data_IF_961463731764
#
_entry.id   IF_961463731764
#
_cell.length_a   1.000
_cell.length_b   1.000
_cell.length_c   1.000
_cell.angle_alpha   90.00
_cell.angle_beta   90.00
_cell.angle_gamma   90.00
#
_symmetry.space_group_name_H-M   'P 1'
#
loop_
_entity.id
_entity.type
_entity.pdbx_description
1 polymer ?
#
# COMPACT_ATOMS: atom_id res chain seq x y z
N UNK A 1 19.98 -37.64 -2.61
CA UNK A 1 21.09 -37.29 -3.77
C UNK A 1 20.00 -37.05 -4.77
N UNK A 2 19.98 -35.44 -4.78
CA UNK A 2 18.83 -35.02 -5.63
C UNK A 2 18.48 -33.59 -5.61
N UNK A 3 18.06 -33.07 -4.68
CA UNK A 3 17.90 -31.94 -3.90
C UNK A 3 18.14 -30.26 -5.05
N UNK A 4 19.84 -30.48 -5.66
CA UNK A 4 20.53 -30.03 -6.31
C UNK A 4 19.91 -29.14 -7.57
N UNK A 5 19.43 -30.42 -8.27
CA UNK A 5 19.05 -30.27 -9.75
C UNK A 5 17.51 -29.63 -9.94
N UNK A 6 16.76 -29.82 -9.18
CA UNK A 6 15.13 -29.26 -8.93
C UNK A 6 15.69 -27.76 -8.86
N UNK A 7 16.31 -26.98 -8.17
CA UNK A 7 16.71 -25.32 -7.79
C UNK A 7 16.84 -24.93 -9.18
N UNK A 8 17.65 -25.77 -9.93
CA UNK A 8 18.50 -25.62 -11.42
C UNK A 8 16.58 -25.38 -12.26
N UNK A 9 16.22 -25.99 -12.36
CA UNK A 9 15.06 -26.03 -13.28
C UNK A 9 14.11 -25.43 -13.09
N UNK A 10 13.67 -24.59 -12.01
CA UNK A 10 12.93 -23.76 -11.67
C UNK A 10 13.19 -22.45 -12.10
N UNK A 11 14.45 -21.74 -12.45
CA UNK A 11 14.87 -20.74 -13.17
C UNK A 11 14.98 -20.68 -14.66
N UNK A 12 15.58 -21.66 -14.59
CA UNK A 12 15.70 -22.17 -16.68
C UNK A 12 14.63 -22.00 -17.29
N UNK A 13 13.21 -22.53 -16.64
CA UNK A 13 12.13 -22.97 -17.09
C UNK A 13 11.66 -21.43 -17.21
N UNK A 14 11.72 -20.67 -16.27
CA UNK A 14 10.49 -19.42 -16.04
C UNK A 14 11.34 -18.26 -16.92
N UNK A 15 12.76 -18.48 -17.18
CA UNK A 15 13.06 -17.53 -18.41
C UNK A 15 13.26 -18.13 -19.74
N UNK A 16 13.22 -19.28 -19.79
CA UNK A 16 13.12 -20.34 -21.67
C UNK A 16 11.42 -20.46 -21.54
N UNK A 17 10.49 -20.10 -21.58
CA UNK A 17 9.19 -20.08 -21.52
C UNK A 17 8.77 -20.36 -23.00
N UNK A 18 9.40 -19.54 -23.62
CA UNK A 18 9.09 -19.30 -25.13
C UNK A 18 9.88 -20.13 -26.22
N UNK A 19 11.72 -20.78 -25.41
CA UNK A 19 12.54 -21.50 -26.32
C UNK A 19 12.79 -22.92 -25.28
N UNK A 20 11.79 -23.59 -25.09
CA UNK A 20 11.98 -24.94 -24.08
C UNK A 20 12.09 -25.76 -25.47
N UNK A 21 12.87 -26.41 -25.70
CA UNK A 21 13.19 -27.62 -26.47
C UNK A 21 12.73 -28.81 -25.52
N UNK A 22 11.99 -29.47 -25.84
CA UNK A 22 11.27 -30.48 -24.89
C UNK A 22 12.04 -31.68 -25.44
N UNK A 23 12.83 -31.79 -26.56
CA UNK A 23 13.57 -33.04 -26.88
C UNK A 23 14.51 -33.32 -26.52
N UNK A 24 15.15 -32.21 -25.79
CA UNK A 24 16.11 -32.39 -24.91
C UNK A 24 16.41 -32.74 -23.33
N UNK A 25 15.31 -33.01 -23.43
CA UNK A 25 14.84 -33.03 -21.48
C UNK A 25 14.73 -35.09 -21.63
N UNK A 26 15.34 -34.91 -20.73
CA UNK A 26 15.38 -36.41 -20.27
C UNK A 26 14.45 -36.46 -19.06
N UNK A 27 14.09 -37.36 -18.58
CA UNK A 27 13.06 -37.67 -17.11
C UNK A 27 13.35 -39.38 -17.24
N UNK A 28 13.85 -39.31 -15.54
CA UNK A 28 14.72 -40.53 -15.36
C UNK A 28 12.46 -41.14 -14.86
N UNK A 29 11.92 -42.05 -14.93
CA UNK A 29 11.06 -42.22 -14.34
C UNK A 29 11.08 -43.49 -13.36
N UNK A 30 11.32 -43.94 -12.49
CA UNK A 30 11.02 -45.29 -11.43
C UNK A 30 10.00 -46.10 -11.56
N UNK A 31 10.29 -47.32 -12.48
CA UNK A 31 8.71 -47.72 -13.23
C UNK A 31 8.69 -49.12 -11.41
N UNK A 32 7.22 -49.09 -11.62
CA UNK A 32 6.50 -50.22 -10.37
C UNK A 32 7.42 -51.73 -9.61
N UNK A 33 8.28 -52.23 -10.93
CA UNK A 33 9.45 -53.10 -10.83
C UNK A 33 10.59 -53.07 -9.92
N UNK A 34 10.37 -51.51 -9.77
CA UNK A 34 11.68 -50.84 -9.06
C UNK A 34 12.98 -50.57 -10.15
N UNK A 35 13.16 -50.46 -11.22
CA UNK A 35 13.71 -49.85 -12.46
C UNK A 35 13.46 -48.78 -12.58
N UNK A 36 14.65 -48.13 -13.92
CA UNK A 36 14.78 -46.91 -14.05
C UNK A 36 14.67 -46.73 -15.86
N UNK A 37 13.35 -45.93 -16.20
CA UNK A 37 13.29 -45.99 -17.71
C UNK A 37 13.15 -44.58 -17.93
N UNK A 38 14.54 -44.07 -18.86
CA UNK A 38 14.89 -43.30 -19.50
C UNK A 38 14.07 -42.64 -20.54
N UNK A 39 13.47 -41.39 -20.28
CA UNK A 39 12.41 -40.91 -21.40
C UNK A 39 13.08 -40.16 -22.43
N UNK A 40 13.18 -39.79 -23.47
CA UNK A 40 13.85 -39.01 -24.08
C UNK A 40 13.08 -38.16 -25.06
N UNK A 41 11.82 -38.33 -25.16
CA UNK A 41 11.35 -37.38 -25.94
C UNK A 41 9.71 -37.52 -25.22
N UNK A 42 8.88 -36.26 -25.66
CA UNK A 42 7.29 -35.90 -25.35
C UNK A 42 6.53 -37.07 -25.45
N UNK A 43 6.50 -37.48 -27.27
CA UNK A 43 6.19 -38.63 -27.48
C UNK A 43 6.09 -40.24 -26.60
N UNK A 44 6.91 -40.20 -26.29
CA UNK A 44 7.46 -41.59 -24.95
C UNK A 44 6.66 -41.23 -23.83
N UNK A 45 7.05 -39.69 -23.08
CA UNK A 45 6.43 -39.55 -22.06
C UNK A 45 5.21 -39.34 -22.13
N UNK A 46 3.95 -39.18 -23.29
CA UNK A 46 2.80 -39.02 -23.39
C UNK A 46 2.42 -40.98 -23.16
N UNK A 47 3.09 -41.54 -23.96
CA UNK A 47 2.77 -42.72 -24.31
C UNK A 47 2.90 -43.86 -23.08
N UNK A 48 3.95 -43.21 -22.09
CA UNK A 48 4.18 -43.90 -20.81
C UNK A 48 2.95 -43.46 -19.89
N UNK A 49 2.35 -41.81 -19.99
CA UNK A 49 1.25 -41.63 -19.05
C UNK A 49 0.13 -42.29 -19.61
N UNK A 50 -0.05 -42.69 -20.70
CA UNK A 50 -1.44 -43.41 -21.43
C UNK A 50 -1.50 -44.61 -20.46
N UNK A 51 -0.01 -45.45 -20.90
CA UNK A 51 0.09 -46.68 -20.07
C UNK A 51 -0.11 -46.76 -19.04
N UNK A 52 0.37 -45.99 -17.82
CA UNK A 52 0.67 -46.10 -16.31
C UNK A 52 -0.20 -44.52 -15.82
N UNK A 53 -1.27 -44.85 -15.52
CA UNK A 53 -2.67 -43.79 -15.23
C UNK A 53 -2.40 -42.86 -14.01
N UNK A 54 -1.82 -44.06 -13.13
CA UNK A 54 -1.60 -43.35 -12.12
C UNK A 54 -0.47 -42.64 -11.82
N UNK A 55 0.29 -42.90 -12.82
CA UNK A 55 1.32 -41.40 -13.04
C UNK A 55 1.19 -40.49 -13.78
N UNK A 56 0.41 -41.03 -14.70
CA UNK A 56 -0.21 -39.61 -15.12
C UNK A 56 -0.80 -39.17 -14.41
N UNK A 57 -1.73 -39.25 -13.61
CA UNK A 57 -2.20 -38.74 -12.47
C UNK A 57 -1.31 -38.04 -11.59
N UNK A 58 -0.38 -38.41 -11.23
CA UNK A 58 0.74 -37.47 -10.46
C UNK A 58 1.34 -36.34 -11.09
N UNK A 59 1.44 -37.08 -12.42
CA UNK A 59 2.10 -35.77 -13.23
C UNK A 59 1.21 -34.73 -13.18
N UNK A 60 0.10 -34.83 -13.29
CA UNK A 60 -1.26 -33.83 -13.45
C UNK A 60 -1.14 -33.28 -12.02
N UNK A 61 -1.34 -33.69 -11.31
CA UNK A 61 -1.26 -33.21 -9.63
C UNK A 61 0.19 -32.26 -9.25
N UNK A 62 0.91 -32.64 -10.27
CA UNK A 62 2.51 -32.05 -10.22
C UNK A 62 2.17 -30.83 -10.58
N UNK A 63 1.97 -31.12 -11.68
CA UNK A 63 1.96 -29.36 -12.84
C UNK A 63 0.95 -28.51 -12.27
N UNK A 64 -0.04 -29.37 -11.68
CA UNK A 64 -1.42 -28.01 -11.23
C UNK A 64 -1.08 -27.77 -10.04
N UNK A 65 -0.19 -28.42 -9.19
CA UNK A 65 0.70 -27.49 -7.96
C UNK A 65 1.87 -26.73 -8.26
N UNK A 66 2.52 -27.03 -8.94
CA UNK A 66 3.51 -25.81 -10.24
C UNK A 66 2.57 -24.69 -10.35
N UNK A 67 2.07 -25.06 -10.99
CA UNK A 67 0.80 -23.99 -11.53
C UNK A 67 0.43 -23.14 -10.66
N UNK A 68 0.00 -23.81 -9.53
CA UNK A 68 -0.26 -22.59 -8.21
C UNK A 68 0.55 -22.36 -7.85
N UNK A 69 1.90 -23.09 -7.44
CA UNK A 69 2.68 -22.25 -6.83
C UNK A 69 3.34 -21.11 -7.52
N UNK A 70 2.85 -21.52 -8.65
CA UNK A 70 3.75 -20.38 -9.63
C UNK A 70 2.94 -18.90 -9.82
N UNK A 71 1.40 -19.50 -9.60
CA UNK A 71 0.58 -18.32 -9.49
C UNK A 71 -0.08 -17.66 -8.47
N UNK A 72 0.19 -18.73 -7.14
CA UNK A 72 -0.31 -18.08 -5.59
C UNK A 72 1.01 -18.14 -5.01
N UNK A 73 2.05 -18.82 -5.02
CA UNK A 73 3.02 -19.26 -3.95
C UNK A 73 4.22 -17.66 -4.48
N UNK A 74 4.93 -17.31 -3.10
CA UNK A 74 5.66 -16.32 -2.99
C UNK A 74 6.43 -16.18 -4.79
N UNK A 75 7.07 -14.71 -4.92
CA UNK A 75 7.59 -14.84 -6.42
C UNK A 75 9.19 -14.48 -5.67
N UNK A 76 10.07 -14.82 -6.71
CA UNK A 76 11.62 -15.01 -6.36
C UNK A 76 11.44 -13.19 -6.31
N UNK A 77 12.40 -12.97 -5.33
CA UNK A 77 12.75 -12.20 -4.75
C UNK A 77 13.90 -11.42 -5.32
N UNK A 78 14.54 -10.71 -5.60
CA UNK A 78 15.88 -10.07 -5.70
C UNK A 78 16.35 -10.74 -4.65
N UNK A 79 17.66 -11.59 -4.20
CA UNK A 79 18.54 -11.43 -3.27
C UNK A 79 19.53 -10.41 -3.28
N UNK A 80 20.27 -9.91 -3.04
CA UNK A 80 21.26 -8.70 -2.81
C UNK A 80 22.08 -9.60 -2.89
N UNK A 81 23.34 -9.50 -3.76
CA UNK A 81 25.06 -10.06 -3.73
C UNK A 81 25.63 -9.25 -2.55
N UNK A 82 25.61 -9.55 -1.48
CA UNK A 82 26.39 -9.07 -0.72
C UNK A 82 27.79 -9.50 -0.73
N UNK A 83 28.80 -8.24 -1.04
CA UNK A 83 30.20 -8.24 -1.31
C UNK A 83 30.92 -7.72 -0.30
N UNK A 84 32.02 -7.40 -0.04
CA UNK A 84 33.00 -6.74 0.64
C UNK A 84 32.52 -5.59 0.33
N UNK A 85 32.83 -4.62 1.10
CA UNK A 85 32.93 -2.99 0.87
C UNK A 85 34.12 -2.70 0.23
N UNK A 86 34.16 -1.78 -0.74
CA UNK A 86 35.26 -1.32 -1.13
C UNK A 86 35.68 0.13 -0.31
N UNK A 87 37.16 0.29 0.10
CA UNK A 87 37.55 1.30 1.06
C UNK A 87 37.07 2.73 0.14
N UNK A 88 36.38 3.58 1.15
CA UNK A 88 35.65 4.85 0.53
C UNK A 88 36.91 5.90 0.67
N UNK A 89 36.95 6.92 -0.40
CA UNK A 89 37.77 8.10 -0.35
C UNK A 89 36.72 9.56 0.00
N UNK A 90 37.33 10.40 0.29
CA UNK A 90 37.71 11.46 -0.19
C UNK A 90 37.51 12.26 -1.66
N UNK A 91 36.84 12.35 -2.48
CA UNK A 91 37.19 12.86 -3.93
C UNK A 91 37.37 14.43 -4.19
N UNK A 92 38.72 14.82 -4.73
CA UNK A 92 38.74 15.98 -5.02
C UNK A 92 37.64 16.54 -5.90
N UNK A 93 36.92 17.32 -5.49
CA UNK A 93 35.96 17.77 -6.32
C UNK A 93 34.98 17.31 -7.04
N UNK A 94 35.00 15.77 -6.38
CA UNK A 94 33.85 14.82 -7.00
C UNK A 94 34.64 14.11 -7.78
N UNK A 95 35.62 13.84 -8.30
CA UNK A 95 36.11 13.13 -8.96
C UNK A 95 36.77 11.60 -8.62
N UNK A 96 36.63 10.61 -9.25
CA UNK A 96 37.24 9.21 -8.82
C UNK A 96 38.31 9.19 -9.36
N UNK A 97 39.34 9.91 -9.99
CA UNK A 97 40.59 9.75 -10.51
C UNK A 97 41.24 10.18 -9.54
N UNK A 98 41.00 11.40 -8.52
CA UNK A 98 41.66 11.76 -7.68
C UNK A 98 40.89 11.91 -5.85
N UNK A 99 41.18 10.49 -5.58
CA UNK A 99 40.98 9.98 -4.45
C UNK A 99 41.94 10.60 -3.09
N UNK A 100 41.47 10.97 -2.39
CA UNK A 100 42.02 11.90 -1.13
C UNK A 100 42.02 11.07 0.16
N UNK A 101 41.97 11.18 1.44
CA UNK A 101 41.75 10.62 2.45
C UNK A 101 40.28 9.79 2.39
N UNK A 102 41.13 8.65 3.25
CA UNK A 102 40.05 7.27 3.14
C UNK A 102 38.76 7.78 4.34
N UNK A 103 37.75 7.37 4.23
CA UNK A 103 36.51 7.49 4.98
C UNK A 103 35.70 6.24 5.70
N UNK A 104 36.44 6.47 6.91
CA UNK A 104 35.56 5.35 7.50
C UNK A 104 33.91 5.07 7.49
N UNK A 105 33.75 4.24 7.62
CA UNK A 105 31.90 4.32 8.28
C UNK A 105 31.30 4.91 9.19
N UNK A 106 30.62 5.90 8.39
CA UNK A 106 30.13 7.05 9.97
C UNK A 106 28.92 7.57 9.30
N UNK A 107 28.13 8.53 10.63
CA UNK A 107 26.66 9.00 10.06
C UNK A 107 27.29 10.24 10.26
N UNK A 108 26.17 11.15 10.53
CA UNK A 108 26.81 12.51 10.58
C UNK A 108 26.99 13.06 11.99
N UNK A 109 28.24 13.73 12.23
CA UNK A 109 29.20 13.78 13.47
C UNK A 109 28.48 14.60 14.23
N UNK A 110 27.45 15.62 14.42
CA UNK A 110 26.80 16.75 14.75
C UNK A 110 25.51 15.55 15.54
N UNK A 111 24.98 14.41 15.39
CA UNK A 111 24.31 13.46 15.45
C UNK A 111 24.92 12.17 16.41
N UNK A 112 26.35 12.21 16.61
CA UNK A 112 27.22 11.56 17.45
C UNK A 112 27.18 10.30 16.53
N UNK A 113 27.47 10.58 15.20
CA UNK A 113 27.32 9.53 14.07
C UNK A 113 28.79 9.21 13.99
N UNK A 114 29.49 8.50 15.00
CA UNK A 114 30.68 7.61 15.18
C UNK A 114 29.94 5.80 15.14
N UNK A 115 29.86 4.95 14.19
CA UNK A 115 29.38 3.81 14.10
C UNK A 115 30.17 2.83 14.74
N UNK A 116 31.76 3.06 15.18
CA UNK A 116 32.69 1.93 16.06
C UNK A 116 32.97 1.13 14.89
N UNK A 117 32.77 1.19 13.14
CA UNK A 117 33.00 0.32 12.79
C UNK A 117 34.24 0.98 11.67
N UNK A 118 35.35 0.02 11.84
CA UNK A 118 36.73 0.68 10.42
C UNK A 118 36.31 0.53 9.33
N UNK A 119 36.94 0.89 8.57
CA UNK A 119 37.19 0.11 7.30
C UNK A 119 36.89 -1.03 6.29
N UNK A 120 37.88 -2.24 7.40
CA UNK A 120 37.46 -3.70 7.22
C UNK A 120 36.57 -4.24 7.65
N UNK A 121 35.53 -3.53 8.14
CA UNK A 121 34.55 -4.44 8.80
C UNK A 121 33.01 -4.70 7.50
N UNK A 122 32.75 -5.70 7.78
CA UNK A 122 31.42 -5.87 6.52
C UNK A 122 30.56 -5.54 6.17
N UNK A 123 29.80 -5.42 5.21
CA UNK A 123 28.70 -4.64 4.69
C UNK A 123 27.85 -5.36 5.82
N UNK A 124 27.70 -6.26 6.50
CA UNK A 124 26.57 -6.40 7.07
C UNK A 124 26.96 -5.92 8.56
N UNK A 125 28.34 -5.98 9.08
CA UNK A 125 28.15 -5.09 10.54
C UNK A 125 28.32 -3.65 10.40
N UNK A 126 28.20 -3.29 9.07
CA UNK A 126 28.58 -1.32 8.92
C UNK A 126 27.10 -1.39 8.59
N UNK A 127 25.55 -1.86 8.19
CA UNK A 127 24.43 -1.73 8.22
C UNK A 127 23.98 -1.97 9.86
N UNK A 128 24.55 -2.97 10.68
CA UNK A 128 23.54 -2.97 12.02
C UNK A 128 24.17 -2.06 12.78
N UNK A 129 25.41 -1.45 12.54
CA UNK A 129 25.56 -0.07 13.85
C UNK A 129 24.89 1.27 13.27
N UNK A 130 24.32 0.94 11.72
CA UNK A 130 23.85 2.12 11.14
C UNK A 130 22.96 1.74 11.40
N UNK A 131 22.16 0.92 11.85
CA UNK A 131 20.92 0.40 12.04
C UNK A 131 20.72 1.06 13.52
N UNK A 132 21.83 0.76 14.36
CA UNK A 132 21.69 0.95 15.87
C UNK A 132 21.60 2.49 16.45
N UNK A 133 22.56 2.74 15.18
CA UNK A 133 22.80 4.58 15.58
C UNK A 133 21.56 5.17 15.28
N UNK A 134 20.77 4.67 14.28
CA UNK A 134 19.03 5.53 13.50
C UNK A 134 18.26 5.28 14.83
N UNK A 135 18.01 4.19 15.77
CA UNK A 135 17.43 3.94 16.38
C UNK A 135 17.86 4.62 18.37
N UNK A 136 19.01 4.32 17.93
CA UNK A 136 19.66 4.80 19.36
C UNK A 136 19.63 6.29 19.83
N UNK A 137 19.46 6.77 21.29
CA UNK A 137 19.24 7.77 21.76
C UNK A 137 20.04 8.93 21.85
N UNK A 138 21.05 8.66 21.11
CA UNK A 138 21.62 10.00 20.67
C UNK A 138 21.29 10.72 19.34
N UNK A 139 20.19 10.18 18.83
CA UNK A 139 19.83 10.58 17.34
C UNK A 139 18.31 10.85 17.51
N UNK A 140 17.90 12.07 18.01
CA UNK A 140 16.74 12.55 18.14
C UNK A 140 15.52 12.63 16.91
N UNK A 141 16.63 12.60 15.53
CA UNK A 141 15.53 12.52 14.58
C UNK A 141 14.66 11.76 14.25
N UNK A 142 15.01 10.20 14.21
CA UNK A 142 14.37 9.63 14.02
C UNK A 142 13.00 9.02 14.83
N UNK A 143 12.71 9.15 15.45
CA UNK A 143 11.87 9.24 16.36
C UNK A 143 11.20 10.44 16.41
N UNK A 144 10.97 11.76 15.91
CA UNK A 144 10.65 13.10 15.86
C UNK A 144 10.23 13.16 14.39
N UNK A 145 10.91 12.49 13.47
CA UNK A 145 10.35 12.21 12.06
C UNK A 145 8.94 11.54 12.15
N UNK A 146 9.20 10.39 12.24
CA UNK A 146 8.13 9.50 12.94
C UNK A 146 6.95 9.94 13.19
N UNK A 147 6.93 10.77 14.59
CA UNK A 147 5.84 11.07 15.56
C UNK A 147 5.53 12.28 14.77
N UNK A 148 6.06 12.87 14.07
CA UNK A 148 5.78 14.26 12.65
C UNK A 148 4.79 13.45 11.47
N UNK A 149 5.04 12.49 11.18
CA UNK A 149 4.21 11.21 10.33
C UNK A 149 3.29 11.19 10.56
N UNK A 150 3.39 11.09 11.93
CA UNK A 150 2.16 9.47 12.30
C UNK A 150 0.55 11.48 13.09
N UNK A 151 1.36 11.71 13.34
CA UNK A 151 0.71 13.04 13.78
C UNK A 151 0.44 13.99 12.61
N UNK A 152 0.77 13.57 10.99
CA UNK A 152 0.31 14.60 9.69
C UNK A 152 -0.62 13.59 9.64
N UNK A 153 -0.54 11.93 9.71
CA UNK A 153 -1.79 11.37 9.21
C UNK A 153 -2.97 11.36 10.40
N UNK A 154 -2.88 11.18 11.25
CA UNK A 154 -4.22 11.80 12.39
C UNK A 154 -4.63 13.19 12.47
N UNK A 155 -4.10 14.27 12.21
CA UNK A 155 -4.52 15.62 11.82
C UNK A 155 -4.32 16.37 10.33
N UNK A 156 -3.72 15.43 9.60
CA UNK A 156 -4.07 15.92 8.13
C UNK A 156 -2.61 17.26 8.05
N UNK A 157 -1.86 17.71 8.82
CA UNK A 157 -0.45 18.49 8.96
C UNK A 157 0.11 18.02 10.02
N UNK A 158 1.55 17.93 9.21
CA UNK A 158 2.81 17.40 10.46
C UNK A 158 2.53 18.97 11.61
N UNK A 159 3.66 18.82 12.62
CA UNK A 159 3.80 19.59 13.74
C UNK A 159 4.97 20.44 13.32
N UNK A 160 6.05 19.36 12.08
CA UNK A 160 6.89 20.45 11.26
C UNK A 160 6.20 20.46 10.02
N UNK A 161 5.65 21.14 9.15
CA UNK A 161 4.73 21.12 7.75
C UNK A 161 5.78 20.14 6.83
N UNK A 162 7.20 20.68 6.93
CA UNK A 162 8.21 20.14 6.06
C UNK A 162 8.53 19.14 6.39
N UNK A 163 7.85 17.74 6.81
CA UNK A 163 8.37 16.54 7.03
C UNK A 163 9.10 15.92 6.08
N UNK A 164 9.84 16.18 5.34
CA UNK A 164 10.97 15.93 4.44
C UNK A 164 12.64 16.38 5.21
N UNK A 165 12.29 17.71 5.53
CA UNK A 165 13.43 18.51 6.00
C UNK A 165 13.28 19.31 7.33
N UNK A 166 14.16 18.19 8.09
CA UNK A 166 13.95 18.99 9.95
C UNK A 166 14.77 19.56 9.83
N UNK A 167 15.57 20.06 8.84
CA UNK A 167 17.07 20.91 8.92
C UNK A 167 16.64 22.14 9.52
N UNK A 168 17.92 23.17 9.08
CA UNK A 168 18.17 24.87 8.99
C UNK A 168 17.19 25.15 7.99
N UNK A 169 17.19 24.78 6.55
CA UNK A 169 16.15 25.26 5.62
C UNK A 169 14.80 24.59 6.08
N UNK A 170 14.01 23.83 6.82
CA UNK A 170 12.79 23.30 7.24
C UNK A 170 12.26 24.22 8.21
N UNK A 171 10.62 24.16 8.02
CA UNK A 171 9.85 24.85 8.44
C UNK A 171 10.93 24.96 10.36
N UNK A 172 10.16 25.49 11.48
CA UNK A 172 10.02 25.28 12.73
C UNK A 172 8.75 24.56 13.33
N UNK A 173 9.11 23.38 14.30
CA UNK A 173 7.88 22.86 14.36
C UNK A 173 6.43 24.10 14.97
N UNK A 174 5.74 23.89 15.40
CA UNK A 174 4.34 24.59 15.43
C UNK A 174 4.24 24.44 16.90
N UNK A 175 4.63 23.12 17.82
CA UNK A 175 4.44 23.20 19.23
C UNK A 175 5.84 22.14 19.41
N UNK A 176 7.36 22.75 19.29
CA UNK A 176 8.19 22.43 19.65
C UNK A 176 8.10 21.28 20.73
N UNK A 177 7.90 21.58 22.49
CA UNK A 177 7.68 20.85 23.12
C UNK A 177 7.11 19.55 23.70
N UNK A 178 6.06 19.76 22.28
CA UNK A 178 4.77 18.69 22.23
C UNK A 178 5.40 17.55 21.01
N UNK A 179 6.08 18.34 20.04
CA UNK A 179 6.86 17.22 19.31
C UNK A 179 8.07 16.53 19.83
N UNK A 180 8.88 16.91 21.16
CA UNK A 180 9.55 15.95 21.90
C UNK A 180 9.43 15.73 22.95
N UNK A 181 8.11 15.70 23.16
CA UNK A 181 7.26 15.42 24.26
C UNK A 181 6.80 13.30 23.65
N UNK A 182 5.83 13.92 22.14
CA UNK A 182 5.40 12.82 21.48
C UNK A 182 6.42 11.72 21.08
N UNK A 183 7.90 12.49 20.89
CA UNK A 183 9.15 11.60 20.27
C UNK A 183 9.49 10.80 21.32
N UNK A 184 9.68 11.61 22.13
CA UNK A 184 10.38 10.96 23.92
C UNK A 184 9.60 9.42 23.83
N UNK A 185 7.68 9.36 24.21
CA UNK A 185 6.98 8.73 24.40
C UNK A 185 6.82 7.75 23.08
N UNK A 186 7.27 8.19 22.17
CA UNK A 186 7.51 7.17 20.80
C UNK A 186 8.67 6.02 21.53
N UNK A 187 9.73 6.95 21.72
CA UNK A 187 11.06 5.67 21.70
C UNK A 187 10.84 5.01 23.23
N UNK A 188 10.52 5.73 23.80
CA UNK A 188 10.63 5.38 25.10
C UNK A 188 9.42 5.79 26.12
N UNK A 189 8.79 4.68 25.89
CA UNK A 189 7.23 5.18 26.55
C UNK A 189 7.39 5.25 28.38
N UNK A 190 6.79 6.74 28.76
CA UNK A 190 6.53 6.83 30.28
C UNK A 190 5.57 5.81 31.04
N UNK A 191 4.81 5.47 30.46
CA UNK A 191 3.79 4.37 30.92
C UNK A 191 5.01 3.03 31.21
N UNK A 192 4.23 2.19 32.29
CA UNK A 192 4.83 0.24 32.38
C UNK A 192 4.80 0.17 31.40
N UNK A 193 3.35 -0.44 30.86
CA UNK A 193 2.77 -1.10 29.84
C UNK A 193 3.19 -1.06 28.21
N UNK A 194 4.30 0.30 28.39
CA UNK A 194 3.71 1.15 26.55
C UNK A 194 5.08 0.36 26.03
N UNK A 195 4.81 0.18 24.62
CA UNK A 195 5.51 -0.23 24.06
C UNK A 195 6.85 0.33 23.15
N UNK A 196 8.26 0.61 23.28
CA UNK A 196 9.16 1.53 22.29
C UNK A 196 8.27 1.18 20.91
N UNK A 197 8.73 2.36 20.67
CA UNK A 197 8.47 2.44 18.73
C UNK A 197 7.13 1.49 18.31
N UNK A 198 5.45 1.74 19.16
CA UNK A 198 4.64 1.17 18.56
C UNK A 198 3.75 2.18 18.20
N UNK A 199 3.70 2.10 16.98
CA UNK A 199 2.54 3.48 16.01
C UNK A 199 0.96 3.41 16.99
N UNK A 200 0.63 2.06 17.45
CA UNK A 200 -0.85 1.61 17.40
C UNK A 200 -0.81 2.21 18.83
N UNK A 201 0.19 2.32 19.85
CA UNK A 201 -0.11 2.88 20.92
C UNK A 201 0.01 4.90 20.39
N UNK A 202 0.75 5.30 19.44
CA UNK A 202 1.34 6.77 19.72
C UNK A 202 -0.63 7.23 19.10
N UNK A 203 -0.91 6.59 17.50
CA UNK A 203 -2.18 6.74 17.28
C UNK A 203 -3.51 6.45 18.70
N UNK A 204 -3.28 5.78 19.54
CA UNK A 204 -4.27 5.40 20.43
C UNK A 204 -4.43 7.03 20.76
N UNK A 205 -3.24 7.44 21.32
CA UNK A 205 -2.88 8.81 22.33
C UNK A 205 -3.22 9.81 21.56
N UNK A 206 -3.40 9.96 20.41
CA UNK A 206 -4.25 11.03 19.50
C UNK A 206 -4.92 11.20 19.39
N UNK A 207 -5.99 9.74 18.69
CA UNK A 207 -7.34 9.70 18.90
C UNK A 207 -8.45 9.53 19.97
N UNK A 208 -7.65 9.50 21.25
CA UNK A 208 -8.11 9.74 22.40
C UNK A 208 -7.86 11.22 23.17
N UNK A 209 -6.98 11.78 22.49
CA UNK A 209 -6.82 13.86 22.73
C UNK A 209 -7.98 13.95 22.46
N UNK A 210 -8.05 15.00 23.71
CA UNK A 210 -9.28 16.40 23.40
C UNK A 210 -9.15 16.74 22.11
N UNK A 211 -7.86 17.32 21.66
CA UNK A 211 -7.41 17.78 20.81
C UNK A 211 -8.02 17.27 19.09
N UNK A 212 -8.07 15.50 19.27
CA UNK A 212 -8.67 15.20 18.25
C UNK A 212 -10.53 14.86 18.03
N UNK A 213 -10.71 15.21 19.61
CA UNK A 213 -12.21 15.12 19.75
C UNK A 213 -12.98 16.45 19.36
N UNK A 214 -12.18 17.92 19.11
CA UNK A 214 -12.92 19.05 18.50
C UNK A 214 -13.91 19.05 17.68
N UNK A 215 -14.82 19.83 17.60
CA UNK A 215 -15.68 19.93 16.59
C UNK A 215 -15.06 20.60 15.37
N UNK A 216 -15.04 20.78 14.12
CA UNK A 216 -14.54 20.50 13.12
C UNK A 216 -15.47 22.42 12.51
N UNK A 217 -16.67 22.69 13.49
CA UNK A 217 -17.16 23.66 13.12
C UNK A 217 -15.92 25.33 13.05
N UNK A 218 -16.16 25.77 12.33
CA UNK A 218 -15.38 27.29 12.22
C UNK A 218 -16.24 28.32 13.12
N UNK A 219 -14.78 29.20 13.76
CA UNK A 219 -15.58 30.37 14.32
C UNK A 219 -14.92 31.20 13.60
N UNK A 220 -15.54 32.80 13.42
CA UNK A 220 -14.60 33.90 12.75
C UNK A 220 -13.40 34.51 13.21
N UNK A 221 -13.59 34.37 15.04
CA UNK A 221 -12.65 34.58 15.41
C UNK A 221 -11.61 33.54 15.59
N UNK A 222 -11.61 32.43 15.12
CA UNK A 222 -10.44 31.47 15.25
C UNK A 222 -10.16 31.09 13.58
N UNK A 223 -10.87 31.31 12.24
CA UNK A 223 -10.17 31.89 11.66
C UNK A 223 -9.68 33.40 10.81
N UNK A 224 -9.86 34.21 11.69
CA UNK A 224 -9.02 35.44 11.88
C UNK A 224 -7.76 34.97 12.77
N UNK A 225 -7.65 34.24 13.48
CA UNK A 225 -6.87 34.45 14.21
C UNK A 225 -5.38 32.69 13.88
N UNK A 226 -6.39 31.85 13.09
CA UNK A 226 -5.56 30.89 12.45
C UNK A 226 -6.57 30.14 11.76
N UNK A 227 -6.38 30.59 10.35
CA UNK A 227 -7.18 30.08 9.35
C UNK A 227 -7.25 28.38 9.23
N UNK A 228 -5.81 28.35 9.20
CA UNK A 228 -5.14 26.96 8.96
C UNK A 228 -5.36 25.82 9.92
N UNK A 229 -5.91 26.51 11.18
CA UNK A 229 -5.91 25.42 12.24
C UNK A 229 -4.87 24.67 13.09
N UNK A 230 -3.49 25.41 12.41
CA UNK A 230 -2.27 24.95 13.06
C UNK A 230 -2.07 24.66 14.74
N UNK A 231 -2.81 25.54 15.74
CA UNK A 231 -3.03 25.48 16.96
C UNK A 231 -4.32 25.06 17.31
N UNK A 232 -4.43 23.86 15.99
CA UNK A 232 -5.44 23.01 16.82
C UNK A 232 -6.83 23.39 17.49
N UNK A 233 -7.48 24.70 17.09
CA UNK A 233 -8.33 25.11 17.93
C UNK A 233 -9.59 24.53 17.69
N UNK A 234 -9.74 23.83 16.35
CA UNK A 234 -10.98 23.20 15.97
C UNK A 234 -10.05 21.74 15.12
N UNK A 235 -10.47 20.57 14.57
CA UNK A 235 -10.58 19.30 13.94
C UNK A 235 -10.21 20.26 12.97
N UNK A 236 -9.42 20.38 11.90
CA UNK A 236 -9.81 20.75 10.84
C UNK A 236 -9.76 20.22 9.38
N UNK A 237 -11.05 20.01 8.60
CA UNK A 237 -11.65 19.10 7.51
C UNK A 237 -10.37 18.69 6.79
N UNK A 238 -10.63 17.57 6.41
CA UNK A 238 -9.58 17.21 5.41
C UNK A 238 -10.35 16.27 4.65
N UNK A 239 -9.62 16.54 2.62
CA UNK A 239 -9.70 15.47 2.32
C UNK A 239 -8.90 14.18 2.61
N UNK A 240 -10.02 12.53 2.08
CA UNK A 240 -9.59 11.63 2.45
C UNK A 240 -8.75 10.87 0.85
N UNK A 241 -7.85 10.26 1.27
CA UNK A 241 -6.86 9.31 0.59
C UNK A 241 -7.56 8.50 -0.90
N UNK A 242 -7.34 8.27 -2.06
CA UNK A 242 -7.86 7.40 -3.23
C UNK A 242 -8.33 6.18 -2.25
N UNK A 243 -7.17 5.95 -1.87
CA UNK A 243 -7.50 4.31 -1.20
C UNK A 243 -8.21 4.47 -0.41
N UNK A 244 -8.71 5.02 0.40
CA UNK A 244 -9.71 5.24 1.98
C UNK A 244 -11.25 5.71 0.83
N UNK A 245 -10.90 6.65 -0.06
CA UNK A 245 -12.33 6.84 -0.82
C UNK A 245 -12.58 5.09 -1.70
N UNK A 246 -11.92 4.48 -2.47
CA UNK A 246 -12.24 3.28 -2.78
C UNK A 246 -12.54 2.36 -2.11
N UNK A 247 -11.57 1.86 -0.78
CA UNK A 247 -11.64 0.94 0.32
C UNK A 247 -13.68 0.85 0.71
N UNK A 248 -13.76 2.72 1.09
CA UNK A 248 -14.70 3.06 1.86
C UNK A 248 -16.09 2.75 0.46
N UNK A 249 -16.12 2.96 -0.83
CA UNK A 249 -17.12 2.29 -1.40
C UNK A 249 -17.19 0.90 -1.40
N UNK A 250 -16.06 -0.08 -2.02
CA UNK A 250 -16.22 -1.38 -1.15
C UNK A 250 -16.77 -1.60 -0.18
N UNK A 251 -16.79 -0.88 0.64
CA UNK A 251 -17.45 -1.32 2.21
C UNK A 251 -18.78 -0.80 2.11
N UNK A 252 -19.34 0.44 1.95
CA UNK A 252 -20.73 0.75 1.94
C UNK A 252 -21.37 -0.27 1.04
N UNK A 253 -20.95 -0.76 -0.61
CA UNK A 253 -21.78 -1.52 -1.60
C UNK A 253 -21.33 -2.84 -0.44
N UNK A 254 -20.97 -3.28 0.01
CA UNK A 254 -20.88 -4.94 1.17
C UNK A 254 -19.80 -5.69 0.20
N UNK A 255 -19.12 -5.33 -0.39
CA UNK A 255 -18.42 -5.93 -1.68
C UNK A 255 -16.54 -6.21 -0.84
N UNK A 256 -16.62 -5.20 -0.25
CA UNK A 256 -15.20 -5.55 -0.02
C UNK A 256 -14.54 -6.64 1.00
N UNK A 257 -13.67 -7.27 0.13
CA UNK A 257 -12.89 -8.43 0.56
C UNK A 257 -11.91 -8.19 1.53
N UNK A 258 -12.22 -8.79 2.85
CA UNK A 258 -11.57 -8.51 3.95
C UNK A 258 -10.13 -9.75 3.89
N UNK A 259 -9.63 -10.62 2.96
CA UNK A 259 -8.78 -11.39 3.10
C UNK A 259 -7.12 -10.33 3.23
N UNK A 260 -6.42 -11.14 4.24
CA UNK A 260 -5.40 -10.14 4.75
C UNK A 260 -4.54 -11.39 3.63
N UNK A 261 -3.24 -11.01 3.49
CA UNK A 261 -2.09 -11.68 2.77
C UNK A 261 -2.36 -12.47 1.69
N UNK A 262 -1.24 -13.11 1.09
CA UNK A 262 -1.07 -13.64 -0.54
C UNK A 262 -0.55 -12.67 -1.54
N UNK A 263 -0.85 -13.05 -2.61
CA UNK A 263 -0.40 -12.20 -3.96
C UNK A 263 -1.64 -10.62 -4.06
N UNK A 264 -1.08 -9.99 -4.41
CA UNK A 264 -1.78 -8.29 -5.03
C UNK A 264 -2.63 -8.99 -6.18
N UNK A 265 -3.56 -8.32 -6.53
CA UNK A 265 -4.73 -8.09 -7.47
C UNK A 265 -4.22 -7.30 -8.70
N UNK A 266 -4.07 -7.73 -10.09
CA UNK A 266 -4.11 -6.60 -10.95
C UNK A 266 -5.26 -5.92 -11.43
N UNK A 267 -5.22 -4.62 -11.63
CA UNK A 267 -5.85 -4.16 -12.43
C UNK A 267 -5.95 -3.59 -13.99
N UNK A 268 -4.38 -4.71 -14.36
CA UNK A 268 -3.95 -3.75 -15.70
C UNK A 268 -3.85 -5.42 -16.33
N UNK A 269 -3.76 -5.60 -17.84
CA UNK A 269 -3.25 -6.33 -18.54
C UNK A 269 -1.92 -6.08 -19.18
N UNK A 270 -1.42 -7.33 -19.22
CA UNK A 270 0.17 -6.88 -20.00
C UNK A 270 -0.03 -7.13 -21.81
N UNK A 271 -0.21 -5.97 -22.13
CA UNK A 271 0.16 -6.73 -23.93
C UNK A 271 1.11 -7.21 -24.44
N UNK A 272 1.03 -8.14 -24.96
CA UNK A 272 2.38 -8.88 -25.84
C UNK A 272 3.40 -7.75 -26.71
N UNK A 273 2.95 -6.82 -27.26
CA UNK A 273 3.63 -6.40 -27.82
C UNK A 273 4.02 -4.70 -27.47
N UNK A 274 5.72 -5.16 -27.16
CA UNK A 274 6.27 -3.30 -26.88
C UNK A 274 6.15 -3.26 -25.45
N UNK A 275 5.93 -3.65 -24.32
CA UNK A 275 6.39 -2.87 -22.68
C UNK A 275 5.18 -1.93 -22.61
N UNK A 276 3.61 -2.29 -23.66
CA UNK A 276 3.01 -1.17 -23.59
C UNK A 276 2.11 -1.99 -22.30
N UNK A 277 1.71 -1.27 -21.14
CA UNK A 277 0.96 -2.14 -20.39
C UNK A 277 -0.90 -1.12 -20.40
N UNK A 278 -1.76 -1.60 -20.98
CA UNK A 278 -3.14 -1.10 -21.31
C UNK A 278 -3.73 -1.31 -19.61
N UNK A 279 -4.27 -0.34 -19.07
CA UNK A 279 -5.12 -0.36 -17.83
C UNK A 279 -6.37 -1.45 -18.43
N UNK A 280 -6.45 -2.27 -18.44
CA UNK A 280 -8.26 -3.18 -18.36
C UNK A 280 -8.83 -2.42 -16.84
N UNK A 281 -10.08 -2.29 -17.79
CA UNK A 281 -10.85 -1.85 -16.76
C UNK A 281 -11.44 -3.12 -15.94
N UNK A 282 -10.69 -3.93 -15.36
CA UNK A 282 -11.30 -5.22 -14.53
C UNK A 282 -11.58 -4.97 -12.82
N UNK A 283 -12.67 -4.42 -13.17
CA UNK A 283 -13.34 -4.13 -11.85
C UNK A 283 -14.26 -5.31 -11.01
N UNK A 284 -14.08 -6.52 -11.69
CA UNK A 284 -14.44 -7.51 -10.76
C UNK A 284 -14.27 -7.85 -9.72
N UNK A 285 -15.00 -9.18 -9.32
CA UNK A 285 -14.78 -9.41 -7.79
C UNK A 285 -13.38 -10.03 -7.20
N UNK A 286 -12.85 -10.53 -8.28
CA UNK A 286 -11.17 -10.58 -7.68
C UNK A 286 -10.60 -9.20 -7.22
N UNK A 287 -10.78 -8.21 -7.76
CA UNK A 287 -10.24 -6.80 -7.52
C UNK A 287 -10.71 -6.12 -6.07
N UNK A 288 -11.90 -6.70 -5.54
CA UNK A 288 -12.60 -6.14 -4.45
C UNK A 288 -12.16 -6.27 -2.84
N UNK A 289 -10.38 -6.66 -3.30
CA UNK A 289 -9.76 -6.26 -1.82
C UNK A 289 -9.39 -4.77 -1.71
N UNK A 290 -8.73 -4.39 -0.29
CA UNK A 290 -7.90 -3.28 0.02
C UNK A 290 -7.07 -2.97 -1.04
N UNK A 291 -7.26 -1.17 -1.19
CA UNK A 291 -6.51 -1.26 -2.11
C UNK A 291 -4.79 -1.35 -2.05
N UNK A 292 -4.50 -1.72 -0.67
CA UNK A 292 -2.93 -2.02 -0.16
C UNK A 292 -2.53 -3.37 -1.08
N UNK A 293 -3.29 -4.05 -1.26
CA UNK A 293 -3.52 -5.14 -2.45
C UNK A 293 -3.10 -5.14 -3.96
N UNK A 294 -3.22 -3.74 -3.99
CA UNK A 294 -3.27 -3.48 -5.76
C UNK A 294 -2.06 -3.59 -6.12
N UNK A 295 -1.45 -4.49 -7.10
CA UNK A 295 0.06 -4.01 -7.81
C UNK A 295 -0.09 -2.88 -8.51
N UNK A 296 1.27 -2.27 -7.96
CA UNK A 296 1.53 -0.66 -8.76
C UNK A 296 2.36 -0.78 -9.61
N UNK A 297 2.04 -0.74 -10.87
CA UNK A 297 2.53 -0.51 -12.16
C UNK A 297 3.54 0.95 -12.09
N UNK A 298 4.65 1.18 -12.41
CA UNK A 298 5.19 2.40 -12.24
C UNK A 298 5.02 3.59 -13.61
N UNK A 299 4.35 3.02 -14.55
CA UNK A 299 3.87 3.85 -15.95
C UNK A 299 2.92 4.12 -16.11
N UNK A 300 1.85 3.10 -15.67
CA UNK A 300 0.60 3.07 -15.50
C UNK A 300 -0.72 3.38 -14.45
N UNK A 301 -1.38 4.61 -14.63
CA UNK A 301 -2.14 4.21 -13.29
C UNK A 301 -3.71 4.57 -13.53
N UNK A 302 -4.67 4.16 -12.88
CA UNK A 302 -5.80 4.15 -12.83
C UNK A 302 -6.00 5.56 -12.72
N UNK A 303 -6.86 5.81 -13.62
CA UNK A 303 -7.09 7.80 -13.87
C UNK A 303 -7.81 8.21 -12.46
N UNK A 304 -9.04 7.26 -12.08
CA UNK A 304 -9.43 7.81 -10.68
C UNK A 304 -8.47 8.06 -9.92
N UNK A 305 -7.66 7.10 -9.61
CA UNK A 305 -6.16 7.56 -8.18
C UNK A 305 -5.59 8.76 -8.51
N UNK A 306 -5.17 8.82 -10.07
CA UNK A 306 -4.21 9.66 -10.36
C UNK A 306 -5.24 10.76 -9.92
N UNK A 307 -6.34 11.00 -10.42
CA UNK A 307 -6.99 12.50 -10.30
C UNK A 307 -7.08 12.59 -8.72
N UNK A 308 -7.29 11.65 -7.52
CA UNK A 308 -7.31 11.88 -6.62
C UNK A 308 -5.48 11.65 -6.05
N UNK A 309 -4.78 12.49 -6.56
CA UNK A 309 -3.12 12.59 -6.36
C UNK A 309 -2.95 11.52 -5.16
N UNK A 310 -2.90 10.22 -5.80
CA UNK A 310 -2.04 9.36 -5.65
C UNK A 310 -0.64 9.02 -5.94
N UNK A 311 0.26 9.10 -5.19
CA UNK A 311 1.60 8.58 -5.94
C UNK A 311 2.32 8.40 -6.70
N UNK A 312 2.91 8.77 -7.56
CA UNK A 312 3.56 7.98 -8.30
C UNK A 312 5.00 7.27 -7.70
N UNK A 313 5.68 6.23 -8.25
CA UNK A 313 6.25 5.31 -7.31
C UNK A 313 7.60 5.96 -7.68
N UNK A 314 7.83 7.08 -8.53
CA UNK A 314 9.03 7.11 -8.78
C UNK A 314 9.85 8.42 -7.81
N UNK A 315 9.43 8.88 -7.08
CA UNK A 315 10.16 9.38 -6.18
C UNK A 315 9.59 9.51 -4.51
N UNK A 316 10.51 9.15 -3.60
CA UNK A 316 9.94 9.42 -2.18
C UNK A 316 9.45 11.23 -1.66
N UNK A 317 8.66 11.26 -1.28
CA UNK A 317 7.49 11.88 -0.40
C UNK A 317 7.65 11.60 0.74
N UNK A 318 7.35 12.93 1.78
CA UNK A 318 6.96 13.00 3.24
C UNK A 318 6.03 13.03 2.93
N UNK A 319 5.24 14.14 2.31
CA UNK A 319 3.39 14.31 2.50
C UNK A 319 3.31 13.88 0.99
N UNK A 320 1.90 13.66 0.66
CA UNK A 320 1.19 13.39 -0.92
C UNK A 320 0.80 15.17 -0.76
N UNK A 321 0.87 15.21 -2.10
CA UNK A 321 0.00 16.57 -2.47
C UNK A 321 -1.62 16.23 -2.56
N UNK A 322 -2.04 17.44 -1.87
CA UNK A 322 -3.55 17.65 -1.92
C UNK A 322 -4.15 18.64 -2.87
N UNK A 323 -5.34 17.79 -3.70
CA UNK A 323 -5.47 19.39 -4.72
C UNK A 323 -6.81 18.88 -4.61
N UNK A 324 -7.96 19.56 -5.06
CA UNK A 324 -9.22 20.05 -4.88
C UNK A 324 -9.77 20.02 -6.52
N UNK A 325 -10.03 19.01 -7.35
CA UNK A 325 -10.35 19.59 -8.99
C UNK A 325 -11.79 18.65 -9.39
N UNK A 326 -11.91 20.05 -10.54
CA UNK A 326 -13.24 18.90 -11.05
C UNK A 326 -13.09 17.84 -11.73
N UNK A 327 -12.45 17.25 -12.07
CA UNK A 327 -12.12 15.72 -12.58
C UNK A 327 -12.16 14.75 -11.25
N UNK A 328 -12.00 15.24 -10.29
CA UNK A 328 -12.08 14.10 -9.16
C UNK A 328 -14.13 14.02 -9.12
N UNK A 329 -14.31 14.59 -9.09
CA UNK A 329 -16.16 14.79 -9.37
C UNK A 329 -16.69 13.97 -10.65
N UNK A 330 -15.63 14.21 -11.35
CA UNK A 330 -16.13 13.84 -12.83
C UNK A 330 -15.69 11.84 -12.44
N UNK A 331 -14.83 11.93 -12.17
CA UNK A 331 -14.19 10.43 -11.79
C UNK A 331 -14.95 9.97 -10.79
N UNK A 332 -15.44 10.37 -9.83
CA UNK A 332 -16.39 9.63 -9.03
C UNK A 332 -18.20 9.64 -9.20
N UNK A 333 -18.27 10.34 -10.42
CA UNK A 333 -19.58 10.32 -11.15
C UNK A 333 -19.75 9.23 -12.05
N UNK A 334 -18.76 9.05 -13.25
CA UNK A 334 -18.55 8.61 -13.96
C UNK A 334 -17.81 6.74 -14.12
N UNK A 335 -17.11 6.57 -13.69
CA UNK A 335 -15.98 5.58 -13.83
C UNK A 335 -17.07 4.11 -13.83
N UNK A 336 -16.46 3.46 -14.54
CA UNK A 336 -17.41 2.38 -14.32
C UNK A 336 -17.05 1.60 -12.80
N UNK A 337 -16.56 1.70 -12.32
CA UNK A 337 -16.13 1.06 -10.46
C UNK A 337 -17.27 1.73 -9.90
N UNK A 338 -17.64 2.81 -9.77
CA UNK A 338 -18.40 3.85 -8.80
C UNK A 338 -19.63 3.47 -9.73
N UNK A 339 -20.11 2.84 -10.95
CA UNK A 339 -21.50 3.10 -11.33
C UNK A 339 -21.44 1.35 -11.07
N UNK A 340 -20.92 0.75 -10.86
CA UNK A 340 -20.69 -0.98 -10.86
C UNK A 340 -21.57 -1.00 -9.26
N UNK A 341 -20.61 -0.23 -8.40
CA UNK A 341 -20.41 -0.39 -7.17
C UNK A 341 -21.67 0.04 -6.35
N UNK A 342 -22.29 1.30 -6.78
CA UNK A 342 -23.55 2.08 -6.27
C UNK A 342 -24.77 1.20 -6.99
N UNK A 343 -24.63 0.70 -7.63
CA UNK A 343 -25.92 -0.58 -8.16
C UNK A 343 -25.65 -1.71 -6.82
N UNK A 344 -24.37 -1.91 -6.66
CA UNK A 344 -24.28 -3.18 -5.30
C UNK A 344 -24.55 -2.97 -4.00
N UNK A 345 -24.32 -1.19 -3.97
CA UNK A 345 -25.08 -0.47 -2.75
C UNK A 345 -26.15 -0.36 -2.54
N UNK A 346 -27.27 -0.27 -3.76
CA UNK A 346 -28.49 0.02 -3.86
C UNK A 346 -29.10 -1.21 -3.36
N UNK A 347 -28.74 -2.29 -4.38
CA UNK A 347 -29.35 -3.28 -3.79
C UNK A 347 -29.12 -4.04 -2.13
N UNK A 348 -27.84 -3.81 -2.06
CA UNK A 348 -28.13 -4.12 -0.44
C UNK A 348 -28.80 -3.01 0.46
N UNK A 349 -28.96 -2.18 0.59
CA UNK A 349 -29.60 -1.37 1.26
C UNK A 349 -31.54 -1.57 1.07
N UNK A 350 -31.71 -2.05 -0.27
CA UNK A 350 -32.94 -2.80 -0.39
C UNK A 350 -33.69 -4.15 0.20
N UNK A 351 -32.34 -4.55 0.31
CA UNK A 351 -32.41 -6.10 0.85
C UNK A 351 -32.05 -5.55 2.72
N UNK A 352 -31.34 -4.52 3.13
CA UNK A 352 -31.19 -4.98 4.49
C UNK A 352 -32.58 -3.80 5.09
N UNK A 353 -33.45 -3.53 4.18
CA UNK A 353 -34.96 -2.90 4.52
C UNK A 353 -36.35 -3.10 3.75
N UNK A 354 -35.92 -4.21 4.01
CA UNK A 354 -37.00 -5.64 3.04
C UNK A 354 -38.07 -5.09 1.79
N UNK A 355 -37.30 -4.04 1.10
CA UNK A 355 -37.62 -3.29 -0.22
C UNK A 355 -38.48 -2.19 0.11
N UNK A 356 -38.30 -1.74 1.47
CA UNK A 356 -38.83 -0.09 1.80
C UNK A 356 -37.79 0.59 1.18
N UNK A 357 -38.14 1.49 -0.01
CA UNK A 357 -37.58 2.54 -0.49
C UNK A 357 -37.33 3.58 0.49
N UNK A 358 -38.40 4.08 1.59
CA UNK A 358 -37.41 5.37 2.57
C UNK A 358 -36.65 4.57 3.40
N UNK A 359 -36.81 3.80 3.76
CA UNK A 359 -35.91 2.29 4.88
C UNK A 359 -34.64 2.44 3.73
N UNK A 360 -34.84 1.99 2.86
CA UNK A 360 -33.46 2.05 1.96
C UNK A 360 -32.70 3.13 1.75
N UNK A 361 -33.28 4.48 1.78
CA UNK A 361 -32.59 6.14 1.38
C UNK A 361 -31.89 6.12 2.83
N UNK A 362 -32.44 5.97 3.51
CA UNK A 362 -32.14 6.16 5.43
C UNK A 362 -31.00 5.16 5.04
N UNK A 363 -31.00 3.87 5.19
CA UNK A 363 -29.61 3.22 5.08
C UNK A 363 -28.58 3.33 4.09
N UNK A 364 -29.03 3.68 3.05
CA UNK A 364 -27.51 4.33 2.32
C UNK A 364 -26.91 5.62 2.82
N UNK A 365 -27.51 6.61 3.22
CA UNK A 365 -27.11 7.50 4.42
C UNK A 365 -26.17 6.81 5.14
N UNK A 366 -27.01 5.92 6.27
CA UNK A 366 -26.24 5.07 7.51
C UNK A 366 -24.90 4.84 6.47
N UNK A 367 -24.96 3.36 5.37
CA UNK A 367 -23.82 2.69 5.22
C UNK A 367 -22.65 3.95 4.54
N UNK A 368 -22.91 4.89 4.01
CA UNK A 368 -22.51 5.96 3.26
C UNK A 368 -21.32 6.96 4.31
N UNK A 369 -22.05 7.96 4.90
CA UNK A 369 -21.44 8.97 5.81
C UNK A 369 -22.23 8.53 7.36
N UNK A 370 -22.49 7.18 7.83
CA UNK A 370 -22.40 6.71 9.44
C UNK A 370 -23.30 7.63 10.11
N UNK A 371 -24.49 8.55 9.07
CA UNK A 371 -25.57 8.97 10.36
C UNK A 371 -26.82 8.87 9.20
N UNK A 372 -28.36 9.23 9.74
CA UNK A 372 -29.05 9.43 8.98
C UNK A 372 -29.34 10.77 8.03
N UNK A 373 -30.16 10.72 7.07
CA UNK A 373 -30.76 12.03 6.36
C UNK A 373 -31.24 13.16 6.78
N UNK A 374 -30.86 14.21 6.85
CA UNK A 374 -32.06 15.36 7.26
C UNK A 374 -33.30 15.18 6.51
N UNK A 375 -34.30 16.14 7.00
CA UNK A 375 -35.54 15.87 6.73
C UNK A 375 -35.47 16.44 4.80
N UNK A 376 -35.31 17.24 4.46
CA UNK A 376 -34.75 18.19 3.00
C UNK A 376 -33.84 16.52 2.71
N UNK A 377 -33.01 16.49 2.93
CA UNK A 377 -31.82 14.99 1.74
C UNK A 377 -32.58 14.13 1.79
N UNK A 378 -33.48 13.70 2.89
CA UNK A 378 -34.31 12.33 2.63
C UNK A 378 -35.79 12.72 1.67
N UNK A 379 -36.34 13.97 1.74
CA UNK A 379 -37.24 13.96 0.59
C UNK A 379 -36.59 14.19 -0.59
N UNK A 380 -35.64 14.91 -1.18
CA UNK A 380 -34.87 14.85 -2.10
C UNK A 380 -34.11 13.78 -3.19
N UNK A 381 -33.34 12.80 -1.96
CA UNK A 381 -33.47 11.62 -2.09
C UNK A 381 -34.26 10.38 -3.03
N UNK A 382 -35.71 10.63 -1.91
CA UNK A 382 -36.65 9.72 -2.14
C UNK A 382 -37.50 10.13 -3.42
N UNK A 383 -37.32 11.82 -3.54
CA UNK A 383 -37.98 11.82 -5.24
C UNK A 383 -36.97 11.37 -6.44
N UNK A 384 -35.45 11.64 -6.23
CA UNK A 384 -34.60 10.87 -7.25
C UNK A 384 -34.37 9.58 -7.39
N UNK A 385 -34.90 8.89 -6.31
CA UNK A 385 -34.95 7.04 -6.01
C UNK A 385 -36.00 7.01 -6.78
N UNK A 386 -37.63 7.48 -6.81
CA UNK A 386 -38.60 7.04 -7.45
C UNK A 386 -39.08 7.49 -8.79
N UNK A 387 -38.18 8.37 -9.38
CA UNK A 387 -38.17 8.81 -10.55
C UNK A 387 -36.89 8.37 -11.58
N UNK A 388 -35.71 7.79 -10.67
CA UNK A 388 -34.50 7.46 -11.50
C UNK A 388 -33.21 6.30 -10.99
N UNK A 389 -34.26 5.85 -9.76
CA UNK A 389 -33.33 4.72 -9.34
C UNK A 389 -32.86 4.56 -8.05
N UNK A 390 -32.60 4.19 -7.31
CA UNK A 390 -32.22 4.05 -6.04
C UNK A 390 -30.43 3.96 -6.09
N UNK A 391 -29.54 3.58 -6.96
CA UNK A 391 -28.14 3.60 -7.74
C UNK A 391 -27.71 5.18 -8.08
N UNK A 392 -28.89 5.55 -8.29
CA UNK A 392 -28.49 7.20 -8.81
C UNK A 392 -28.34 8.05 -7.63
N UNK A 393 -29.42 7.72 -6.38
CA UNK A 393 -28.86 8.14 -4.65
C UNK A 393 -27.57 7.97 -4.70
N UNK A 394 -27.14 6.36 -4.62
CA UNK A 394 -26.44 5.77 -4.27
C UNK A 394 -24.86 6.65 -4.49
N UNK A 395 -24.93 6.83 -6.16
CA UNK A 395 -24.04 7.67 -7.09
C UNK A 395 -23.97 9.23 -6.29
N UNK A 396 -24.58 9.71 -6.36
CA UNK A 396 -24.63 10.67 -6.34
C UNK A 396 -24.25 11.67 -4.47
N UNK A 397 -24.42 10.37 -3.64
CA UNK A 397 -24.39 10.77 -2.43
C UNK A 397 -22.03 10.34 -2.38
N UNK A 398 -21.88 9.38 -2.94
CA UNK A 398 -20.74 9.10 -3.12
C UNK A 398 -20.00 9.96 -3.34
N UNK A 399 -20.54 10.65 -4.63
CA UNK A 399 -19.80 11.51 -5.36
C UNK A 399 -19.72 13.04 -4.71
N UNK A 400 -20.15 13.22 -3.46
CA UNK A 400 -20.80 14.42 -2.10
C UNK A 400 -19.41 14.85 -1.41
N UNK A 401 -19.48 15.76 -1.29
CA UNK A 401 -17.70 16.29 -0.70
C UNK A 401 -18.05 15.74 0.79
N UNK A 402 -19.01 15.28 1.29
CA UNK A 402 -19.30 14.71 2.63
C UNK A 402 -18.56 13.40 2.94
N UNK A 403 -18.34 12.87 1.59
CA UNK A 403 -17.81 11.57 1.63
C UNK A 403 -16.43 11.91 1.06
N UNK A 404 -16.04 12.32 0.46
CA UNK A 404 -14.35 13.09 0.15
C UNK A 404 -13.49 13.42 1.08
N UNK A 405 -14.32 14.06 2.09
CA UNK A 405 -13.57 14.77 3.42
C UNK A 405 -13.82 14.07 4.61
N UNK A 406 -12.83 13.49 5.42
CA UNK A 406 -13.65 13.75 6.88
C UNK A 406 -13.91 14.97 7.45
N UNK A 407 -15.03 15.35 8.18
CA UNK A 407 -15.00 16.05 8.78
C UNK A 407 -14.27 17.26 9.99
#
# INVERSE_FOLDING_TARGET
>A
MSSNREYYFETDYLEQKNKFNFDKFLVNVKLVDGSWEEIASIQKIRDFMKREKSVGDAVGEINHLAYKLSEEGPRPSFVGNFIQPKITHVLHRGSPENPRDIVPPAAPKILSGDLGVDNTASGRARRAEFAEWMVGEKNPLTARVMANRIWQHVFGAGLVVTGGDFGRAGAPPSHPELLDWIATEFSNPSRPEGTPWSMKELIRIFVTSDAFQRSNQPSDIGLEKDATSSLLWRFPPRRVEAEVIRDGILLASGKLNRKMGGRSYRIHNIKKTYAQWEVLNNFGPETWRRMIYQERMRRVDDQIFTAFDFPDCGQVRAKRPVSTTPLQALNLMNSDFVVDQAKHLATRAMNESNANLKASVIRVFELIFSRKPMKEELNASLQIAKDRGLEIVCRALINSNEYAFLP
#
